data_IF_227514107486
#
_entry.id   IF_227514107486
#
_cell.length_a   1.000
_cell.length_b   1.000
_cell.length_c   1.000
_cell.angle_alpha   90.00
_cell.angle_beta   90.00
_cell.angle_gamma   90.00
#
_symmetry.space_group_name_H-M   'P 1'
#
loop_
_entity.id
_entity.type
_entity.pdbx_description
1 polymer ?
#
# COMPACT_ATOMS: atom_id res chain seq x y z
N UNK A 1 -4.74 -5.92 6.28
CA UNK A 1 -3.26 -6.63 6.95
C UNK A 1 -2.72 -7.33 6.23
N UNK A 2 -1.63 -7.47 6.45
CA UNK A 2 -0.43 -8.51 5.50
C UNK A 2 0.41 -8.58 6.59
N UNK A 3 0.84 -10.34 7.11
CA UNK A 3 1.41 -11.01 7.73
C UNK A 3 2.84 -11.63 7.12
N UNK A 4 3.55 -11.69 7.99
CA UNK A 4 4.84 -12.57 7.36
C UNK A 4 5.29 -13.22 8.41
N UNK A 5 5.11 -14.64 7.87
CA UNK A 5 5.69 -15.33 8.87
C UNK A 5 6.81 -15.87 9.32
N UNK A 6 7.76 -15.27 8.43
CA UNK A 6 9.38 -15.85 8.44
C UNK A 6 10.10 -14.85 8.19
N UNK A 7 11.32 -14.46 8.24
CA UNK A 7 11.87 -13.01 7.81
C UNK A 7 12.19 -12.81 6.52
N UNK A 8 12.22 -13.53 5.43
CA UNK A 8 12.31 -13.71 4.30
C UNK A 8 11.30 -14.43 3.39
N UNK A 9 9.95 -14.10 3.81
CA UNK A 9 8.85 -15.07 3.37
C UNK A 9 8.18 -13.33 2.83
N UNK A 10 7.18 -14.16 2.02
CA UNK A 10 5.86 -12.77 1.11
C UNK A 10 4.95 -12.83 1.90
N UNK A 11 5.03 -11.72 2.69
CA UNK A 11 3.47 -11.22 3.15
C UNK A 11 1.94 -11.68 2.43
N UNK A 12 1.61 -12.49 3.43
CA UNK A 12 0.26 -12.68 2.99
C UNK A 12 -0.85 -12.26 3.43
N UNK A 13 -2.20 -11.85 2.15
CA UNK A 13 -3.31 -10.76 3.69
C UNK A 13 -3.98 -11.36 4.73
N UNK A 14 -3.76 -12.59 5.35
CA UNK A 14 -4.26 -13.36 6.57
C UNK A 14 -3.29 -13.51 7.45
N UNK A 15 -3.66 -14.11 8.59
CA UNK A 15 -2.61 -14.82 8.94
C UNK A 15 -2.45 -16.52 9.03
N UNK A 16 -1.19 -17.07 8.43
CA UNK A 16 -1.55 -18.16 8.39
C UNK A 16 -1.50 -18.85 9.49
N UNK A 17 -2.53 -20.36 9.21
CA UNK A 17 -3.27 -20.67 10.49
C UNK A 17 -2.05 -21.76 11.72
N UNK A 18 -1.01 -22.40 10.92
CA UNK A 18 0.13 -23.12 11.74
C UNK A 18 1.44 -21.91 12.22
N UNK A 19 1.09 -20.79 11.98
CA UNK A 19 2.05 -19.48 12.24
C UNK A 19 1.94 -19.11 13.54
N UNK A 20 2.12 -19.62 14.66
CA UNK A 20 1.62 -19.30 16.01
C UNK A 20 2.41 -17.63 16.21
N UNK A 21 3.28 -17.24 15.69
CA UNK A 21 4.19 -16.01 16.04
C UNK A 21 4.34 -15.43 14.73
N UNK A 22 3.80 -14.30 13.96
CA UNK A 22 4.20 -13.71 12.65
C UNK A 22 5.35 -12.83 13.18
N UNK A 23 6.42 -12.14 12.63
CA UNK A 23 7.37 -11.77 12.56
C UNK A 23 7.19 -10.16 12.37
N UNK A 24 6.42 -10.39 11.22
CA UNK A 24 5.92 -8.74 11.13
C UNK A 24 4.36 -8.93 10.80
N UNK A 25 3.77 -7.41 10.85
CA UNK A 25 2.04 -6.98 10.51
C UNK A 25 2.46 -6.18 10.00
N UNK A 26 2.43 -5.77 9.09
CA UNK A 26 1.83 -5.28 7.75
C UNK A 26 0.78 -4.38 7.80
N UNK A 27 0.24 -3.35 8.35
CA UNK A 27 -1.04 -2.55 8.26
C UNK A 27 -0.84 -1.55 7.28
N UNK A 28 -2.00 -1.10 6.33
CA UNK A 28 -2.33 0.06 5.21
C UNK A 28 -3.48 1.19 5.94
N UNK A 29 -3.08 2.20 6.44
CA UNK A 29 -4.11 2.99 6.63
C UNK A 29 -4.34 4.26 5.19
N UNK A 30 -5.31 4.39 5.28
CA UNK A 30 -6.05 5.70 4.21
C UNK A 30 -5.58 6.65 4.69
N UNK A 31 -4.77 7.99 4.71
CA UNK A 31 -4.94 8.95 5.05
C UNK A 31 -5.37 10.09 3.83
N UNK A 32 -6.20 11.11 4.39
CA UNK A 32 -7.02 12.29 4.32
C UNK A 32 -5.98 13.41 3.97
N UNK A 33 -5.49 13.66 2.85
CA UNK A 33 -4.62 14.86 2.31
C UNK A 33 -5.57 16.29 3.18
N UNK A 34 -5.27 17.25 3.11
CA UNK A 34 -5.62 18.62 3.53
C UNK A 34 -5.83 19.02 2.29
N UNK A 35 -6.51 20.28 1.54
CA UNK A 35 -6.59 20.91 0.65
C UNK A 35 -5.20 21.01 0.16
N UNK A 36 -4.25 21.80 0.88
CA UNK A 36 -3.01 22.09 0.32
C UNK A 36 -1.91 21.70 1.76
N UNK A 37 -0.67 21.52 1.35
CA UNK A 37 0.01 21.17 2.19
C UNK A 37 1.85 20.64 1.28
N UNK A 38 2.44 21.00 2.65
CA UNK A 38 4.24 20.95 1.73
C UNK A 38 4.57 19.88 2.32
N UNK A 39 5.30 18.54 1.40
CA UNK A 39 6.16 17.94 1.88
C UNK A 39 7.63 18.09 1.72
N UNK A 40 8.34 17.68 2.75
CA UNK A 40 9.75 17.80 2.66
C UNK A 40 10.42 16.53 2.75
N UNK A 41 10.97 16.22 1.64
CA UNK A 41 11.32 14.96 0.75
C UNK A 41 12.76 14.61 0.80
N UNK A 42 13.52 13.69 1.94
CA UNK A 42 14.59 13.53 1.84
C UNK A 42 15.52 13.40 0.71
N UNK A 43 16.59 14.08 0.39
CA UNK A 43 18.04 13.76 -0.58
C UNK A 43 17.86 13.10 -1.72
N UNK A 44 17.81 11.71 -0.93
CA UNK A 44 17.80 10.72 -1.12
C UNK A 44 16.40 9.62 -2.19
N UNK A 45 15.36 10.22 -1.76
CA UNK A 45 13.90 9.84 -2.22
C UNK A 45 13.41 11.25 -3.17
N UNK A 46 12.49 10.02 -4.31
CA UNK A 46 11.36 10.80 -4.93
C UNK A 46 10.52 10.69 -4.55
N UNK A 47 9.49 11.97 -3.94
CA UNK A 47 7.94 11.76 -4.43
C UNK A 47 7.74 11.30 -5.19
N UNK A 48 6.55 10.79 -5.65
CA UNK A 48 6.06 10.16 -6.96
C UNK A 48 4.13 10.32 -6.62
N UNK A 49 3.49 10.90 -7.60
CA UNK A 49 2.22 10.08 -7.82
C UNK A 49 2.00 9.14 -8.98
N UNK A 50 1.54 8.65 -8.57
CA UNK A 50 1.26 7.47 -9.22
C UNK A 50 0.08 6.93 -9.72
N UNK A 51 -0.45 6.65 -11.18
CA UNK A 51 -1.72 6.29 -11.18
C UNK A 51 -2.35 5.00 -10.68
N UNK A 52 -3.41 4.73 -10.84
CA UNK A 52 -4.21 3.48 -9.79
C UNK A 52 -4.30 2.22 -10.96
N UNK A 53 -4.16 2.74 -12.18
CA UNK A 53 -3.89 1.96 -13.49
C UNK A 53 -2.78 1.38 -13.77
N UNK A 54 -1.42 2.46 -13.36
CA UNK A 54 -0.28 1.61 -13.60
C UNK A 54 -0.03 0.50 -12.57
N UNK A 55 -0.60 0.64 -11.07
CA UNK A 55 0.39 -0.12 -10.09
C UNK A 55 -1.20 -1.88 -10.26
N UNK A 56 -1.68 -1.36 -10.74
CA UNK A 56 -2.52 -2.24 -10.73
C UNK A 56 -2.51 -3.79 -11.27
N UNK A 57 -2.34 -4.89 -10.59
CA UNK A 57 -1.75 -6.25 -11.18
C UNK A 57 -0.08 -6.30 -11.67
N UNK A 58 0.08 -5.41 -10.90
CA UNK A 58 1.97 -4.75 -11.45
C UNK A 58 2.91 -5.06 -10.18
N UNK A 59 2.70 -6.54 -9.34
CA UNK A 59 3.43 -6.96 -8.71
C UNK A 59 4.60 -7.25 -8.94
N UNK A 60 5.19 -7.39 -10.64
CA UNK A 60 6.34 -7.52 -10.57
C UNK A 60 7.80 -6.20 -10.31
N UNK A 61 6.60 -4.77 -10.46
CA UNK A 61 7.43 -3.53 -10.42
C UNK A 61 7.17 -3.36 -8.84
N UNK A 62 6.19 -3.40 -8.51
CA UNK A 62 5.44 -2.72 -7.04
C UNK A 62 5.26 -3.82 -5.91
N UNK A 63 5.89 -4.86 -5.81
CA UNK A 63 5.28 -5.88 -4.77
C UNK A 63 4.29 -6.33 -4.92
N UNK A 64 3.31 -7.12 -4.09
CA UNK A 64 2.30 -7.75 -3.80
C UNK A 64 1.38 -6.72 -3.16
N UNK A 65 1.92 -6.10 -2.29
CA UNK A 65 0.97 -4.83 -1.32
C UNK A 65 0.52 -4.11 -2.60
N UNK A 66 1.46 -3.32 -3.02
CA UNK A 66 1.45 -2.11 -3.44
C UNK A 66 0.03 -2.75 -5.14
N UNK A 67 0.64 -3.22 -5.05
CA UNK A 67 -0.75 -4.06 -6.70
C UNK A 67 -1.65 -4.07 -6.40
N UNK A 68 -1.89 -4.55 -5.15
CA UNK A 68 -3.10 -4.54 -4.57
C UNK A 68 -4.31 -3.59 -3.72
N UNK A 69 -3.05 -2.32 -4.07
CA UNK A 69 -4.28 -0.79 -3.41
C UNK A 69 -5.08 -0.47 -4.71
N UNK A 70 -5.25 -0.51 -5.77
CA UNK A 70 -6.43 -0.24 -6.32
C UNK A 70 -7.64 -1.32 -5.99
N UNK A 71 -7.47 -2.62 -6.03
CA UNK A 71 -8.36 -3.53 -4.88
C UNK A 71 -9.03 -2.84 -3.66
N UNK A 72 -8.14 -2.79 -2.77
CA UNK A 72 -8.24 -2.05 -1.86
C UNK A 72 -9.08 -0.67 -1.62
N UNK A 73 -9.03 0.19 -2.54
CA UNK A 73 -9.54 1.38 -2.84
C UNK A 73 -11.14 1.11 -3.65
N UNK A 74 -11.49 0.83 -4.03
CA UNK A 74 -12.50 0.16 -4.84
C UNK A 74 -13.66 0.17 -4.41
N UNK A 75 -13.33 0.00 -2.85
CA UNK A 75 -14.41 0.05 -2.15
C UNK A 75 -15.15 1.50 -1.75
N UNK A 76 -14.33 2.60 -1.83
CA UNK A 76 -14.28 4.06 -1.83
C UNK A 76 -15.05 5.18 -2.88
N UNK A 77 -15.83 5.91 -2.47
CA UNK A 77 -16.33 6.66 -3.48
C UNK A 77 -15.44 8.29 -3.88
N UNK A 78 -14.89 8.82 -4.58
CA UNK A 78 -13.62 9.53 -4.77
C UNK A 78 -14.58 11.00 -5.28
N UNK A 79 -14.74 11.72 -4.73
CA UNK A 79 -14.96 13.05 -5.38
C UNK A 79 -13.78 13.46 -5.71
N UNK A 80 -13.73 14.05 -7.52
CA UNK A 80 -12.65 14.84 -7.83
C UNK A 80 -13.70 16.24 -7.66
N UNK A 81 -12.98 17.06 -6.92
CA UNK A 81 -13.15 18.39 -7.27
C UNK A 81 -12.60 19.04 -8.47
N UNK A 82 -13.20 19.90 -9.59
CA UNK A 82 -12.24 20.65 -10.61
C UNK A 82 -12.37 22.23 -10.00
N UNK A 83 -10.94 22.29 -10.13
CA UNK A 83 -10.79 23.42 -9.89
C UNK A 83 -11.71 24.86 -11.00
#
# INVERSE_FOLDING_TARGET
>A
MWWRSEFEAIPFPYMPPNFRTPKECIKLFLIRLPMSRQFVVPRNMKLLAVPLSQIHNNAQVYGPIISGIPNLLSKFSFNVISD
#
